data_IF_071579623587
#
_entry.id   IF_071579623587
#
_cell.length_a   1.000
_cell.length_b   1.000
_cell.length_c   1.000
_cell.angle_alpha   90.00
_cell.angle_beta   90.00
_cell.angle_gamma   90.00
#
_symmetry.space_group_name_H-M   'P 1'
#
loop_
_entity.id
_entity.type
_entity.pdbx_description
1 polymer ?
#
# COMPACT_ATOMS: atom_id res chain seq x y z
N UNK A 1 23.56 16.43 -6.35
CA UNK A 1 22.59 16.00 -5.60
C UNK A 1 21.81 14.84 -6.49
N UNK A 2 23.06 13.77 -6.01
CA UNK A 2 22.81 12.53 -6.24
C UNK A 2 20.76 12.08 -6.57
N UNK A 3 19.99 12.09 -7.92
CA UNK A 3 19.59 11.83 -7.90
C UNK A 3 19.23 9.79 -8.17
N UNK A 4 19.56 9.24 -6.78
CA UNK A 4 19.24 8.11 -6.91
C UNK A 4 18.29 7.61 -7.92
N UNK A 5 18.67 6.50 -9.09
CA UNK A 5 18.03 5.63 -9.99
C UNK A 5 16.35 5.42 -9.06
N UNK A 6 15.69 5.35 -8.75
CA UNK A 6 13.84 4.99 -8.04
C UNK A 6 13.49 4.40 -8.73
N UNK A 7 13.57 3.03 -9.09
CA UNK A 7 12.49 1.95 -9.48
C UNK A 7 11.71 2.92 -9.29
N UNK A 8 10.68 3.32 -10.33
CA UNK A 8 9.27 3.94 -10.22
C UNK A 8 8.31 2.76 -9.99
N UNK A 9 7.83 3.21 -8.85
CA UNK A 9 7.12 2.40 -7.70
C UNK A 9 5.68 3.29 -8.38
N UNK A 10 5.08 1.87 -9.20
CA UNK A 10 3.54 2.49 -9.49
C UNK A 10 2.53 2.33 -8.35
N UNK A 11 2.31 3.72 -7.80
CA UNK A 11 1.26 3.48 -6.94
C UNK A 11 -0.45 3.55 -7.63
N UNK A 12 -1.15 2.85 -6.58
CA UNK A 12 -2.50 2.93 -7.40
C UNK A 12 -3.27 3.13 -5.86
N UNK A 13 -4.17 4.30 -6.39
CA UNK A 13 -5.06 4.37 -5.70
C UNK A 13 -6.47 4.13 -4.94
N UNK A 14 -7.09 3.75 -4.20
CA UNK A 14 -8.20 3.34 -4.20
C UNK A 14 -9.24 4.32 -4.53
N UNK A 15 -10.50 3.51 -5.58
CA UNK A 15 -11.64 4.49 -6.27
C UNK A 15 -12.49 4.53 -5.15
N UNK A 16 -12.76 4.23 -3.89
CA UNK A 16 -13.12 4.60 -3.07
C UNK A 16 -12.85 5.72 -2.06
N UNK A 17 -11.71 6.51 -2.48
CA UNK A 17 -11.04 7.27 -1.65
C UNK A 17 -12.10 9.07 -1.97
N UNK A 18 -13.00 8.60 -1.60
CA UNK A 18 -14.04 10.34 -1.94
C UNK A 18 -14.40 10.77 -0.75
N UNK A 19 -13.38 12.01 -0.51
CA UNK A 19 -14.13 13.10 0.22
C UNK A 19 -13.58 12.54 2.10
N UNK A 20 -13.84 11.55 2.61
CA UNK A 20 -13.75 11.18 3.75
C UNK A 20 -12.20 11.20 4.41
N UNK A 21 -11.35 11.19 3.86
CA UNK A 21 -10.25 11.19 4.09
C UNK A 21 -9.40 10.44 4.84
N UNK A 22 -9.38 8.57 4.53
CA UNK A 22 -8.79 7.79 4.50
C UNK A 22 -8.34 6.80 3.41
N UNK A 23 -7.42 8.09 2.76
CA UNK A 23 -7.49 7.68 1.41
C UNK A 23 -5.36 6.83 1.50
N UNK A 24 -5.78 4.95 1.16
CA UNK A 24 -4.49 4.61 1.25
C UNK A 24 -4.00 4.51 -0.35
N UNK A 25 -2.77 4.38 -0.58
CA UNK A 25 -1.74 4.05 -1.69
C UNK A 25 -1.26 2.95 -2.00
N UNK A 26 -1.67 1.95 -3.05
CA UNK A 26 -0.90 0.22 -2.40
C UNK A 26 0.34 0.16 -3.93
N UNK A 27 1.10 -0.09 -4.30
CA UNK A 27 2.20 -0.55 -4.78
C UNK A 27 2.09 -1.96 -4.91
N UNK A 28 1.72 -3.07 -5.66
CA UNK A 28 1.53 -4.21 -5.55
C UNK A 28 2.59 -4.92 -6.78
N UNK A 29 3.01 -3.95 -7.54
CA UNK A 29 3.65 -4.30 -8.67
C UNK A 29 5.29 -4.36 -8.79
N UNK A 30 5.83 -4.54 -7.31
CA UNK A 30 7.08 -4.20 -6.63
C UNK A 30 7.77 -6.14 -6.55
N UNK A 31 8.99 -6.38 -7.30
CA UNK A 31 9.66 -7.42 -7.01
C UNK A 31 9.40 -7.84 -5.32
N UNK A 32 8.21 -8.95 -4.95
CA UNK A 32 8.90 -9.15 -3.55
C UNK A 32 8.19 -8.51 -2.68
N UNK A 33 7.53 -7.53 -2.72
CA UNK A 33 7.01 -6.33 -2.07
C UNK A 33 5.62 -6.20 -2.20
N UNK A 34 4.87 -5.62 -1.26
CA UNK A 34 3.73 -4.94 -1.38
C UNK A 34 4.01 -3.75 -0.66
N UNK A 35 4.04 -1.97 -1.10
CA UNK A 35 4.19 -1.25 -0.42
C UNK A 35 2.57 -0.42 -0.70
N UNK A 36 2.62 -0.17 1.07
CA UNK A 36 1.06 0.66 1.53
C UNK A 36 1.69 1.97 2.09
N UNK A 37 1.08 3.02 1.53
CA UNK A 37 1.43 4.65 2.04
C UNK A 37 0.12 5.12 2.22
N UNK A 38 -0.07 6.33 3.31
CA UNK A 38 -0.90 7.27 3.57
C UNK A 38 -0.89 8.06 2.05
N UNK A 39 -2.13 8.65 1.34
CA UNK A 39 -2.34 9.02 0.29
C UNK A 39 -2.24 11.17 0.22
N UNK A 40 -2.23 11.30 1.69
CA UNK A 40 -2.37 12.18 2.56
C UNK A 40 -0.64 12.97 2.62
N UNK A 41 -0.17 12.12 2.88
CA UNK A 41 1.52 12.00 3.42
C UNK A 41 2.11 10.92 2.22
N UNK A 42 2.73 11.70 1.29
CA UNK A 42 2.93 10.54 0.08
C UNK A 42 4.70 10.64 0.31
N UNK A 43 5.02 11.38 1.30
CA UNK A 43 6.62 11.81 1.75
C UNK A 43 6.93 10.85 2.98
N UNK A 44 5.77 10.75 4.06
CA UNK A 44 5.79 9.35 4.60
C UNK A 44 5.96 8.59 4.85
N UNK A 45 5.78 7.76 5.69
CA UNK A 45 6.66 6.09 5.93
C UNK A 45 5.90 5.62 5.41
N UNK A 46 6.12 4.69 4.28
CA UNK A 46 5.41 3.76 3.55
C UNK A 46 5.70 2.14 4.18
N UNK A 47 4.69 1.22 4.65
CA UNK A 47 4.53 -0.17 4.77
C UNK A 47 5.16 -1.17 3.82
N UNK A 48 5.66 -1.70 4.20
CA UNK A 48 6.50 -3.08 3.10
C UNK A 48 5.79 -4.32 3.96
N UNK A 49 4.80 -5.06 3.00
CA UNK A 49 4.89 -6.29 3.16
C UNK A 49 5.39 -7.07 1.91
N UNK A 50 5.25 -8.61 3.15
CA UNK A 50 5.85 -9.68 1.73
C UNK A 50 4.09 -9.75 1.02
N UNK A 51 4.29 -9.95 -0.10
CA UNK A 51 2.90 -10.57 -1.07
C UNK A 51 1.95 -11.62 -0.65
N UNK A 52 2.48 -12.84 0.03
CA UNK A 52 2.22 -13.56 0.78
C UNK A 52 1.04 -13.21 1.72
N UNK A 53 1.92 -12.49 3.09
CA UNK A 53 1.31 -11.51 3.86
C UNK A 53 0.42 -10.97 3.52
N UNK A 54 0.62 -9.83 2.29
CA UNK A 54 -0.13 -9.09 2.25
C UNK A 54 -2.09 -9.51 1.76
N UNK A 55 -1.58 -10.97 1.03
CA UNK A 55 -2.60 -11.82 0.47
C UNK A 55 -3.71 -12.34 1.40
N UNK A 56 -2.34 -12.82 2.64
CA UNK A 56 -3.74 -13.17 3.59
C UNK A 56 -4.02 -12.14 4.22
N UNK A 57 -3.73 -11.10 4.50
CA UNK A 57 -4.10 -10.02 5.16
C UNK A 57 -5.30 -9.56 4.53
N UNK A 58 -5.32 -9.60 3.44
CA UNK A 58 -6.52 -9.26 2.15
C UNK A 58 -7.78 -10.16 2.58
N UNK A 59 -7.33 -11.42 2.65
CA UNK A 59 -8.52 -12.34 2.91
C UNK A 59 -9.53 -12.06 4.35
N UNK A 60 -8.51 -12.30 5.03
CA UNK A 60 -9.15 -12.51 6.95
C UNK A 60 -9.56 -10.54 6.95
N UNK A 61 -9.25 -9.86 6.24
CA UNK A 61 -10.46 -8.59 5.84
C UNK A 61 -11.60 -8.74 5.91
N UNK A 62 -11.60 -9.78 4.12
CA UNK A 62 -13.29 -9.99 3.53
C UNK A 62 -13.97 -11.37 3.98
N UNK A 63 -13.33 -11.67 4.47
CA UNK A 63 -13.37 -13.12 5.85
C UNK A 63 -14.22 -12.26 7.46
N UNK A 64 -14.08 -10.89 7.75
CA UNK A 64 -13.95 -10.31 8.78
C UNK A 64 -13.67 -10.85 10.35
N UNK A 65 -12.50 -11.63 10.01
CA UNK A 65 -11.75 -12.62 10.71
C UNK A 65 -10.40 -11.63 11.54
N UNK A 66 -10.29 -10.64 11.06
CA UNK A 66 -9.04 -10.06 11.51
C UNK A 66 -9.20 -9.25 13.21
N UNK A 67 -9.10 -10.28 13.69
CA UNK A 67 -9.65 -9.89 15.26
C UNK A 67 -8.66 -8.75 15.99
N UNK A 68 -8.59 -7.42 16.61
CA UNK A 68 -8.16 -6.36 16.86
C UNK A 68 -6.92 -6.99 18.21
#
# INVERSE_FOLDING_TARGET
>A
MEEANQATVTWRKSTRSNGSGNCVEVADGLPGVVGLRDSKDPAGPALAFQPSSWAAFIRAVKDETLSR
#
